data_IF_707703150903
#
_entry.id   IF_707703150903
#
_cell.length_a   1.000
_cell.length_b   1.000
_cell.length_c   1.000
_cell.angle_alpha   90.00
_cell.angle_beta   90.00
_cell.angle_gamma   90.00
#
_symmetry.space_group_name_H-M   'P 1'
#
loop_
_entity.id
_entity.type
_entity.pdbx_description
1 polymer ?
#
# COMPACT_ATOMS: atom_id res chain seq x y z
N UNK A 1 10.50 22.58 -18.15
CA UNK A 1 11.91 21.32 -18.41
C UNK A 1 11.49 20.29 -19.46
N UNK A 2 10.76 19.62 -18.56
CA UNK A 2 9.95 18.53 -19.22
C UNK A 2 9.39 18.24 -21.04
N UNK A 3 9.08 19.34 -21.23
CA UNK A 3 8.44 19.51 -22.01
C UNK A 3 9.92 19.41 -23.09
N UNK A 4 10.95 19.74 -23.01
CA UNK A 4 12.02 19.64 -23.86
C UNK A 4 12.02 18.76 -24.50
N UNK A 5 11.95 17.40 -23.60
CA UNK A 5 12.25 15.86 -23.75
C UNK A 5 11.16 15.40 -24.87
N UNK A 6 10.07 16.31 -26.05
CA UNK A 6 8.95 16.32 -27.12
C UNK A 6 9.77 17.19 -27.81
N UNK A 7 10.73 18.44 -27.37
CA UNK A 7 10.75 19.45 -28.67
C UNK A 7 12.12 19.27 -29.44
N UNK A 8 12.31 19.65 -31.09
CA UNK A 8 13.62 19.94 -31.29
C UNK A 8 14.41 20.91 -30.60
N UNK A 9 15.77 21.47 -30.71
CA UNK A 9 16.30 22.48 -29.86
C UNK A 9 15.69 23.76 -30.38
N UNK A 10 15.25 23.54 -31.79
CA UNK A 10 14.93 25.17 -32.50
C UNK A 10 13.95 25.34 -31.82
N UNK A 11 12.78 24.57 -31.83
CA UNK A 11 11.80 24.86 -31.12
C UNK A 11 11.25 24.65 -29.70
N UNK A 12 12.16 24.64 -29.06
CA UNK A 12 12.48 24.60 -27.63
C UNK A 12 13.19 26.11 -27.29
N UNK A 13 14.16 26.75 -28.53
CA UNK A 13 15.22 28.32 -28.26
C UNK A 13 13.83 29.28 -28.29
N UNK A 14 13.14 28.55 -29.57
CA UNK A 14 12.16 29.67 -29.88
C UNK A 14 10.79 30.14 -28.50
N UNK A 15 10.56 29.00 -27.86
CA UNK A 15 9.96 28.83 -26.90
C UNK A 15 10.40 29.83 -25.21
N UNK A 16 11.61 29.81 -25.58
CA UNK A 16 13.06 30.14 -24.54
C UNK A 16 12.92 31.79 -24.40
N UNK A 17 13.09 31.71 -26.39
CA UNK A 17 12.95 33.22 -26.74
C UNK A 17 11.56 33.96 -26.13
N UNK A 18 10.46 33.58 -26.41
CA UNK A 18 9.00 34.25 -26.19
C UNK A 18 8.75 34.61 -24.94
N UNK A 19 9.31 33.95 -24.16
CA UNK A 19 9.35 33.89 -22.96
C UNK A 19 10.14 34.53 -22.43
N UNK A 20 10.75 34.91 -22.53
CA UNK A 20 12.05 36.21 -22.36
C UNK A 20 12.76 35.38 -21.52
N UNK A 21 13.25 34.15 -20.74
CA UNK A 21 13.56 33.44 -19.91
C UNK A 21 14.75 32.15 -20.68
N UNK A 22 15.73 32.26 -19.81
CA UNK A 22 17.03 31.05 -20.42
C UNK A 22 16.36 29.96 -19.75
N UNK A 23 17.36 28.75 -20.12
CA UNK A 23 17.25 27.57 -19.88
C UNK A 23 17.67 27.36 -18.15
N UNK A 24 18.57 28.20 -18.06
CA UNK A 24 19.38 27.85 -16.47
C UNK A 24 18.40 28.41 -15.66
N UNK A 25 17.37 29.06 -15.81
CA UNK A 25 16.42 30.01 -15.51
C UNK A 25 15.30 28.59 -15.04
N UNK A 26 14.76 28.17 -15.83
CA UNK A 26 14.12 27.04 -15.95
C UNK A 26 14.39 26.09 -14.92
N UNK A 27 15.57 25.82 -15.37
CA UNK A 27 16.29 24.26 -14.49
C UNK A 27 16.30 24.59 -12.91
N UNK A 28 17.04 25.67 -13.13
CA UNK A 28 17.93 25.99 -11.48
C UNK A 28 16.98 27.05 -10.31
N UNK A 29 16.19 27.80 -11.21
CA UNK A 29 15.48 28.59 -10.12
C UNK A 29 14.01 28.49 -9.38
N UNK A 30 13.49 27.13 -10.98
CA UNK A 30 12.01 27.37 -10.50
C UNK A 30 11.65 25.74 -9.41
N UNK A 31 12.96 25.55 -9.23
CA UNK A 31 12.69 24.08 -8.34
C UNK A 31 13.94 23.57 -7.52
N UNK A 32 13.35 23.69 -6.23
CA UNK A 32 14.43 23.40 -5.27
C UNK A 32 15.39 21.88 -5.61
N UNK A 33 14.42 20.77 -6.14
CA UNK A 33 15.28 19.29 -6.13
C UNK A 33 14.43 18.86 -7.60
N UNK A 34 14.85 17.78 -8.26
CA UNK A 34 14.18 16.85 -9.18
C UNK A 34 14.50 15.95 -8.37
N UNK A 35 13.41 14.85 -8.93
CA UNK A 35 13.41 13.45 -8.83
C UNK A 35 13.55 12.80 -9.96
N UNK A 36 13.98 12.38 -10.82
CA UNK A 36 13.80 11.65 -11.98
C UNK A 36 13.88 9.80 -11.36
N UNK A 37 12.45 9.57 -11.42
CA UNK A 37 12.23 7.44 -11.11
C UNK A 37 12.21 7.20 -12.59
N UNK A 38 12.73 6.79 -12.66
CA UNK A 38 13.49 5.65 -13.95
C UNK A 38 12.22 5.03 -14.16
N UNK A 39 11.78 5.04 -15.24
CA UNK A 39 10.54 3.90 -16.14
C UNK A 39 11.29 2.54 -15.75
N UNK A 40 9.51 1.99 -15.84
CA UNK A 40 9.89 0.26 -15.37
C UNK A 40 10.61 -0.05 -16.76
N UNK A 41 10.34 0.33 -18.00
CA UNK A 41 10.89 -0.15 -19.02
C UNK A 41 12.94 -0.37 -18.93
N UNK A 42 13.54 0.63 -18.35
CA UNK A 42 14.54 0.39 -17.81
C UNK A 42 14.99 -0.44 -16.61
N UNK A 43 15.78 -1.78 -16.62
CA UNK A 43 15.85 -2.72 -15.56
C UNK A 43 14.55 -2.95 -14.92
N UNK A 44 13.25 -2.80 -14.84
CA UNK A 44 12.39 -3.69 -14.68
C UNK A 44 10.95 -3.55 -15.51
N UNK A 45 11.53 -4.44 -16.77
CA UNK A 45 10.76 -4.67 -17.87
C UNK A 45 9.36 -5.20 -17.73
N UNK A 46 9.49 -6.61 -16.72
CA UNK A 46 8.34 -6.96 -16.59
C UNK A 46 7.02 -6.14 -16.06
N UNK A 47 7.58 -5.03 -14.97
CA UNK A 47 6.44 -4.14 -14.74
C UNK A 47 5.91 -3.11 -15.56
N UNK A 48 6.45 -3.17 -16.83
CA UNK A 48 6.20 -2.59 -17.83
C UNK A 48 4.76 -3.02 -18.62
N UNK A 49 3.42 -2.89 -17.95
CA UNK A 49 2.56 -3.10 -19.01
C UNK A 49 1.41 -2.01 -19.46
N UNK A 50 0.99 -2.19 -20.48
CA UNK A 50 -0.26 -0.95 -21.08
C UNK A 50 -1.31 -1.47 -21.36
N UNK A 51 -1.84 -2.68 -20.81
CA UNK A 51 -2.99 -3.42 -20.40
C UNK A 51 -3.40 -2.44 -19.31
N UNK A 52 -3.26 -1.90 -18.18
CA UNK A 52 -3.89 -1.18 -17.69
C UNK A 52 -3.85 0.64 -17.40
N UNK A 53 -2.97 0.89 -18.67
CA UNK A 53 -3.50 2.15 -18.66
C UNK A 53 -3.33 2.54 -20.18
N UNK A 54 -4.59 3.08 -19.77
CA UNK A 54 -4.98 3.52 -21.06
C UNK A 54 -4.54 4.85 -22.38
N UNK A 55 -3.82 5.58 -21.16
CA UNK A 55 -2.89 6.57 -21.51
C UNK A 55 -1.78 6.20 -22.31
N UNK A 56 -1.17 5.06 -21.82
CA UNK A 56 0.25 5.02 -22.17
C UNK A 56 0.38 4.21 -23.83
N UNK A 57 1.15 4.80 -24.63
CA UNK A 57 0.85 4.54 -25.74
C UNK A 57 2.39 3.82 -26.58
N UNK A 58 3.20 4.42 -25.39
CA UNK A 58 4.97 3.77 -25.98
C UNK A 58 5.32 2.66 -25.61
N UNK A 59 5.99 2.07 -26.75
CA UNK A 59 6.62 0.95 -26.72
C UNK A 59 7.35 0.83 -25.43
N UNK A 60 7.95 -0.25 -24.59
CA UNK A 60 9.04 -0.16 -23.69
C UNK A 60 10.43 0.36 -24.38
N UNK A 61 11.04 0.20 -25.58
CA UNK A 61 11.60 0.75 -26.11
C UNK A 61 11.72 2.33 -26.44
N UNK A 62 10.32 2.56 -26.33
CA UNK A 62 10.22 4.69 -26.99
C UNK A 62 9.93 4.98 -25.52
N UNK A 63 9.55 4.19 -24.53
CA UNK A 63 9.55 4.91 -23.44
C UNK A 63 11.32 4.49 -21.91
N UNK A 64 11.88 3.83 -22.95
CA UNK A 64 13.29 4.18 -22.56
C UNK A 64 13.67 5.16 -23.13
N UNK A 65 13.34 4.99 -24.44
CA UNK A 65 14.37 6.33 -25.19
C UNK A 65 13.74 7.92 -24.47
N UNK A 66 12.60 7.68 -24.43
CA UNK A 66 11.64 9.29 -23.51
C UNK A 66 12.27 9.33 -22.29
N UNK A 67 12.62 8.26 -21.62
CA UNK A 67 13.13 8.56 -20.16
C UNK A 67 14.34 9.22 -19.86
N UNK A 68 15.19 8.65 -21.11
CA UNK A 68 16.63 9.08 -21.06
C UNK A 68 16.32 10.51 -21.48
N UNK A 69 15.85 11.07 -22.79
CA UNK A 69 15.46 12.42 -23.50
C UNK A 69 14.93 13.31 -22.44
N UNK A 70 14.18 12.69 -20.83
CA UNK A 70 13.19 13.68 -19.91
C UNK A 70 14.65 13.74 -18.66
N UNK A 71 15.48 12.44 -18.21
CA UNK A 71 16.53 12.81 -17.88
C UNK A 71 17.51 13.80 -18.62
N UNK A 72 18.01 14.03 -19.61
CA UNK A 72 19.35 14.67 -20.20
C UNK A 72 18.48 16.29 -20.36
N UNK A 73 17.10 16.88 -20.34
CA UNK A 73 16.41 17.96 -19.72
C UNK A 73 16.90 18.33 -18.55
N UNK A 74 17.14 17.58 -17.54
CA UNK A 74 17.51 18.35 -16.28
C UNK A 74 18.72 18.38 -15.84
N UNK A 75 20.05 17.51 -17.14
CA UNK A 75 21.20 17.55 -16.67
C UNK A 75 21.92 18.80 -16.11
N UNK A 76 22.51 19.35 -15.31
CA UNK A 76 23.07 20.44 -14.61
C UNK A 76 22.54 20.87 -13.58
N UNK A 77 21.10 20.65 -13.28
CA UNK A 77 20.81 20.84 -12.06
C UNK A 77 21.11 20.53 -10.62
N UNK A 78 21.21 21.38 -9.65
CA UNK A 78 22.24 21.24 -8.38
C UNK A 78 21.89 20.10 -7.83
N UNK A 79 20.49 19.78 -7.51
CA UNK A 79 20.42 18.86 -6.90
C UNK A 79 19.08 18.11 -7.56
N UNK A 80 19.52 17.28 -8.44
CA UNK A 80 19.07 16.41 -9.70
C UNK A 80 19.38 15.01 -8.59
N UNK A 81 18.13 14.08 -8.67
CA UNK A 81 18.33 12.80 -8.31
C UNK A 81 17.84 11.47 -9.42
N UNK A 82 18.39 10.76 -9.73
CA UNK A 82 18.03 9.82 -10.56
C UNK A 82 18.06 8.34 -9.09
N UNK A 83 16.17 8.02 -9.57
CA UNK A 83 15.99 6.97 -9.19
C UNK A 83 15.98 5.87 -9.90
N UNK A 84 16.97 4.31 -9.66
CA UNK A 84 16.88 3.36 -10.72
C UNK A 84 15.70 2.15 -9.92
N UNK A 85 15.77 1.31 -10.74
CA UNK A 85 14.75 -0.20 -10.63
C UNK A 85 15.45 -0.75 -9.89
N UNK A 86 16.99 -0.94 -9.45
CA UNK A 86 17.42 -2.03 -8.29
C UNK A 86 17.20 -2.62 -7.51
N UNK A 87 15.91 -1.98 -6.70
CA UNK A 87 15.05 -2.38 -5.82
C UNK A 87 13.62 -2.71 -6.01
N UNK A 88 12.61 -3.21 -5.18
CA UNK A 88 11.37 -3.44 -5.44
C UNK A 88 10.88 -1.49 -5.21
N UNK A 89 9.71 -1.50 -5.61
CA UNK A 89 8.70 -0.28 -6.00
C UNK A 89 8.96 0.75 -4.44
N UNK A 90 8.31 -0.21 -3.73
CA UNK A 90 8.33 0.14 -2.00
C UNK A 90 10.12 0.68 -1.65
N UNK A 91 10.50 -0.27 -2.17
CA UNK A 91 11.85 0.21 -1.51
C UNK A 91 12.33 1.65 -2.09
N UNK A 92 12.35 1.59 -4.04
CA UNK A 92 12.86 2.64 -4.48
C UNK A 92 11.67 4.35 -3.96
N UNK A 93 10.38 4.23 -3.51
CA UNK A 93 9.86 5.02 -2.92
C UNK A 93 10.50 5.64 -1.77
N UNK A 94 10.51 4.57 -0.58
CA UNK A 94 11.23 4.96 0.32
C UNK A 94 12.69 5.47 0.36
N UNK A 95 13.59 5.55 -1.00
CA UNK A 95 14.41 6.06 -1.26
C UNK A 95 13.88 7.14 -1.73
N UNK A 96 13.35 7.50 -2.61
CA UNK A 96 12.99 9.05 -2.59
C UNK A 96 12.18 9.57 -1.06
N UNK A 97 11.67 9.11 -0.56
CA UNK A 97 11.35 9.86 0.79
C UNK A 97 12.77 10.53 1.50
N UNK A 98 13.35 9.22 1.85
CA UNK A 98 14.40 9.98 2.39
C UNK A 98 15.52 10.75 1.71
N UNK A 99 15.21 11.01 0.57
CA UNK A 99 16.18 12.23 -0.20
C UNK A 99 15.02 13.31 -0.06
N UNK A 100 14.07 13.33 0.19
CA UNK A 100 13.40 14.45 0.00
C UNK A 100 13.28 15.15 1.51
N UNK A 101 13.11 13.96 2.89
CA UNK A 101 13.22 14.37 4.26
C UNK A 101 14.77 14.85 4.25
N UNK A 102 15.70 14.33 4.07
CA UNK A 102 17.18 15.00 4.11
C UNK A 102 16.81 16.22 3.20
N UNK A 103 16.48 16.48 2.45
CA UNK A 103 16.63 18.07 1.63
C UNK A 103 15.26 18.89 2.45
N UNK A 104 14.74 18.70 3.09
CA UNK A 104 13.85 19.80 3.89
C UNK A 104 14.31 19.56 5.25
N UNK A 105 15.42 18.90 5.68
CA UNK A 105 15.51 18.79 6.91
C UNK A 105 14.58 17.71 8.10
N UNK A 106 14.21 17.02 7.53
CA UNK A 106 13.20 15.52 8.21
C UNK A 106 14.24 14.47 8.59
N UNK A 107 14.02 13.54 9.41
CA UNK A 107 14.58 12.88 9.90
C UNK A 107 14.15 11.59 8.73
N UNK A 108 15.11 11.23 8.29
CA UNK A 108 15.28 9.97 7.18
C UNK A 108 15.32 9.03 7.45
N UNK A 109 15.24 8.37 8.84
CA UNK A 109 15.51 6.87 9.06
C UNK A 109 14.31 6.36 9.96
N UNK A 110 12.85 6.94 9.51
CA UNK A 110 11.72 6.08 10.20
C UNK A 110 10.57 5.73 9.38
N UNK A 111 10.79 4.39 8.71
CA UNK A 111 10.08 3.59 8.13
C UNK A 111 8.86 3.49 8.79
N UNK A 112 7.36 3.58 8.43
CA UNK A 112 6.29 3.16 8.98
C UNK A 112 5.79 1.88 8.91
N UNK A 113 6.31 1.26 9.62
CA UNK A 113 5.89 -0.29 9.53
C UNK A 113 4.39 -0.68 10.99
N UNK A 114 4.05 -1.85 10.18
CA UNK A 114 3.21 -2.15 10.94
C UNK A 114 3.66 -3.66 11.68
N UNK A 115 3.38 -4.16 12.60
CA UNK A 115 3.60 -4.98 14.07
C UNK A 115 2.63 -5.89 13.85
N UNK A 116 2.63 -7.29 14.06
CA UNK A 116 1.20 -7.55 14.86
C UNK A 116 1.91 -8.73 15.69
N UNK A 117 0.78 -8.82 16.60
CA UNK A 117 1.11 -9.38 18.02
C UNK A 117 -0.64 -10.41 17.98
N UNK A 118 -0.28 -11.72 18.13
CA UNK A 118 -1.15 -12.75 18.44
C UNK A 118 -1.87 -12.17 19.68
N UNK A 119 -3.09 -12.19 20.08
CA UNK A 119 -3.90 -11.88 21.17
C UNK A 119 -4.66 -13.47 21.99
N UNK A 120 -4.13 -13.69 23.30
CA UNK A 120 -4.84 -14.62 24.04
C UNK A 120 -6.45 -15.23 23.12
N UNK A 121 -7.22 -13.71 23.74
CA UNK A 121 -8.34 -13.93 23.57
C UNK A 121 -9.20 -12.06 23.22
N UNK A 122 -10.39 -12.14 23.08
CA UNK A 122 -10.99 -10.67 22.49
C UNK A 122 -11.23 -9.85 23.60
N UNK A 123 -10.37 -8.70 23.88
CA UNK A 123 -11.06 -8.06 25.21
C UNK A 123 -12.78 -7.96 25.38
N UNK A 124 -12.49 -7.66 26.37
CA UNK A 124 -14.32 -7.49 26.69
C UNK A 124 -14.42 -5.35 26.73
N UNK A 125 -15.12 -5.09 26.55
CA UNK A 125 -15.62 -3.43 26.80
C UNK A 125 -15.01 -3.07 28.10
N UNK A 126 -15.06 -3.63 29.19
CA UNK A 126 -14.06 -3.46 30.67
C UNK A 126 -12.81 -3.64 30.60
N UNK A 127 -12.42 -4.33 29.12
CA UNK A 127 -10.64 -4.09 29.26
C UNK A 127 -9.80 -2.81 29.34
N UNK A 128 -10.66 -2.02 28.53
CA UNK A 128 -10.38 -0.70 28.55
C UNK A 128 -9.85 0.32 29.91
N UNK A 129 -8.85 0.58 29.90
CA UNK A 129 -8.84 2.14 30.68
C UNK A 129 -10.01 3.03 30.28
N UNK A 130 -10.31 3.73 31.73
CA UNK A 130 -10.82 4.94 31.02
C UNK A 130 -10.93 5.71 30.36
N UNK A 131 -9.71 5.82 30.33
CA UNK A 131 -8.39 7.41 29.82
C UNK A 131 -8.61 6.75 28.07
N UNK A 132 -8.91 5.30 27.56
CA UNK A 132 -8.41 4.79 26.49
C UNK A 132 -10.15 5.20 26.01
N UNK A 133 -9.93 5.90 25.24
CA UNK A 133 -10.73 5.76 24.34
C UNK A 133 -11.03 4.76 22.80
N UNK A 134 -12.19 4.40 22.33
CA UNK A 134 -11.52 2.76 21.38
C UNK A 134 -12.90 3.35 20.46
N UNK A 135 -12.78 3.21 19.13
CA UNK A 135 -13.80 3.25 18.27
C UNK A 135 -13.88 1.76 17.50
N UNK A 136 -15.15 0.95 17.07
CA UNK A 136 -15.93 -0.42 16.80
C UNK A 136 -15.99 -0.21 15.29
N UNK A 137 -15.96 -1.04 14.72
CA UNK A 137 -15.71 -1.41 12.75
C UNK A 137 -16.42 -2.67 12.99
N UNK A 138 -17.68 -2.92 12.12
CA UNK A 138 -17.38 -4.26 11.31
C UNK A 138 -17.22 -4.43 10.00
N UNK A 139 -15.83 -5.66 9.78
CA UNK A 139 -15.04 -5.95 8.66
C UNK A 139 -15.76 -6.71 7.87
N UNK A 140 -15.92 -6.50 6.60
CA UNK A 140 -16.32 -7.73 5.73
C UNK A 140 -15.41 -7.97 4.72
N UNK A 141 -14.78 -9.05 4.18
CA UNK A 141 -13.82 -9.06 2.93
C UNK A 141 -14.43 -10.31 2.46
N UNK A 142 -14.44 -10.39 1.05
CA UNK A 142 -15.20 -11.20 0.33
C UNK A 142 -13.98 -11.39 -1.17
N UNK A 143 -13.50 -12.41 -1.22
CA UNK A 143 -12.89 -12.94 -2.02
C UNK A 143 -13.47 -12.95 -3.38
N UNK A 144 -12.28 -12.66 -4.65
CA UNK A 144 -13.18 -12.55 -6.33
C UNK A 144 -12.45 -13.80 -6.83
N UNK A 145 -13.37 -14.03 -7.82
CA UNK A 145 -12.66 -15.04 -9.11
C UNK A 145 -11.49 -14.31 -9.37
N UNK A 146 -10.07 -14.68 -9.59
CA UNK A 146 -9.46 -13.98 -10.19
C UNK A 146 -9.62 -14.72 -11.59
N UNK A 147 -10.20 -14.01 -13.20
CA UNK A 147 -9.96 -14.52 -14.24
C UNK A 147 -8.67 -15.07 -14.97
N UNK A 148 -7.45 -14.44 -14.68
CA UNK A 148 -6.10 -14.90 -15.02
C UNK A 148 -5.46 -15.78 -14.32
N UNK A 149 -5.60 -16.92 -14.67
CA UNK A 149 -4.78 -18.04 -13.18
C UNK A 149 -2.64 -18.00 -13.87
N UNK A 150 -2.46 -17.02 -14.76
CA UNK A 150 -1.08 -17.13 -15.25
C UNK A 150 -0.05 -16.38 -14.21
N UNK A 151 -0.40 -15.87 -13.10
CA UNK A 151 0.39 -15.26 -11.61
C UNK A 151 -0.30 -15.99 -10.71
N UNK A 152 0.93 -17.54 -10.59
CA UNK A 152 0.48 -18.20 -9.34
C UNK A 152 0.45 -16.83 -8.05
N UNK A 153 -0.22 -16.66 -7.34
CA UNK A 153 -0.50 -16.32 -5.95
C UNK A 153 -1.34 -14.75 -5.98
N UNK A 154 -2.18 -13.92 -7.39
CA UNK A 154 -2.70 -13.30 -7.40
C UNK A 154 -3.94 -13.47 -6.46
N UNK A 155 -4.41 -12.67 -5.91
CA UNK A 155 -5.79 -12.33 -6.04
C UNK A 155 -6.73 -11.25 -5.50
N UNK A 156 -7.82 -11.02 -5.46
CA UNK A 156 -8.75 -9.98 -5.73
C UNK A 156 -9.72 -10.18 -4.58
N UNK A 157 -9.83 -8.78 -3.63
CA UNK A 157 -11.38 -8.82 -2.87
C UNK A 157 -11.72 -7.58 -2.62
N UNK A 158 -12.85 -7.40 -2.62
CA UNK A 158 -13.73 -6.49 -2.08
C UNK A 158 -13.79 -6.64 -0.54
N UNK A 159 -13.68 -4.96 0.13
CA UNK A 159 -13.47 -4.98 1.98
C UNK A 159 -14.71 -3.83 1.64
N UNK A 160 -15.60 -4.52 2.89
CA UNK A 160 -17.17 -3.76 3.63
C UNK A 160 -16.39 -3.29 5.18
N UNK A 161 -16.29 -1.90 5.54
CA UNK A 161 -15.73 -1.56 6.92
C UNK A 161 -17.49 -0.77 7.14
N UNK A 162 -17.63 -0.97 8.01
CA UNK A 162 -18.89 -0.34 9.14
C UNK A 162 -18.75 -0.09 10.44
N UNK A 163 -18.75 1.70 10.30
CA UNK A 163 -18.49 2.04 11.79
C UNK A 163 -19.92 1.94 13.22
N UNK A 164 -19.18 1.55 13.59
CA UNK A 164 -20.28 1.33 14.91
C UNK A 164 -20.12 2.65 15.88
N UNK A 165 -21.09 2.87 15.98
CA UNK A 165 -21.46 4.30 16.85
C UNK A 165 -21.64 3.79 18.30
N UNK A 166 -22.10 4.96 19.24
CA UNK A 166 -23.05 4.78 20.77
C UNK A 166 -24.56 3.47 20.42
N UNK A 167 -23.96 2.83 21.64
CA UNK A 167 -25.28 1.81 21.71
C UNK A 167 -25.17 0.64 20.47
N UNK A 168 -24.27 0.32 19.55
CA UNK A 168 -24.01 -0.88 18.71
C UNK A 168 -24.73 -0.70 17.01
N UNK A 169 -25.07 1.13 17.38
CA UNK A 169 -26.07 1.48 15.93
C UNK A 169 -24.68 1.58 14.39
N UNK A 170 -24.71 0.99 13.43
CA UNK A 170 -24.55 1.37 12.38
C UNK A 170 -24.45 2.90 11.51
N UNK A 171 -23.19 3.32 11.67
CA UNK A 171 -23.01 5.31 11.46
C UNK A 171 -22.36 5.16 9.54
N UNK A 172 -22.99 4.10 8.99
CA UNK A 172 -22.38 4.14 7.55
C UNK A 172 -21.41 3.20 7.18
N UNK A 173 -21.24 2.84 5.86
CA UNK A 173 -20.48 2.10 5.47
C UNK A 173 -19.22 2.62 4.07
N UNK A 174 -18.08 2.14 4.30
CA UNK A 174 -16.63 2.26 3.21
C UNK A 174 -16.38 0.98 2.57
N UNK A 175 -16.39 1.40 1.27
CA UNK A 175 -16.06 0.00 0.47
C UNK A 175 -14.76 0.45 -0.45
N UNK A 176 -14.06 -0.83 -0.35
CA UNK A 176 -13.22 -0.36 -1.06
C UNK A 176 -12.50 -2.08 -2.22
N UNK A 177 -11.89 -1.82 -3.41
CA UNK A 177 -11.63 -2.76 -3.84
C UNK A 177 -9.51 -3.40 -3.51
N UNK A 178 -9.40 -4.13 -3.47
CA UNK A 178 -7.85 -4.61 -3.42
C UNK A 178 -7.67 -5.37 -4.24
N UNK A 179 -6.65 -5.38 -5.19
CA UNK A 179 -5.70 -6.46 -6.18
C UNK A 179 -4.53 -6.62 -5.71
N UNK A 180 -4.19 -7.73 -5.72
CA UNK A 180 -2.83 -8.25 -5.20
C UNK A 180 -2.86 -8.80 -6.50
N UNK A 181 -1.17 -8.29 -7.18
CA UNK A 181 -0.60 -9.11 -8.18
C UNK A 181 1.10 -9.96 -7.80
N UNK A 182 1.63 -10.72 -8.18
CA UNK A 182 2.67 -11.42 -7.88
C UNK A 182 3.52 -11.49 -9.07
N UNK A 183 4.92 -10.66 -9.47
CA UNK A 183 5.10 -10.75 -10.16
C UNK A 183 6.87 -10.47 -9.93
N UNK A 184 7.84 -11.59 -10.47
CA UNK A 184 9.24 -11.38 -10.48
C UNK A 184 9.38 -11.66 -9.02
N UNK A 185 8.42 -12.93 -8.24
CA UNK A 185 8.58 -12.37 -6.10
C UNK A 185 8.22 -11.53 -5.59
N UNK A 186 8.10 -10.22 -6.70
CA UNK A 186 7.80 -9.09 -5.87
C UNK A 186 5.67 -9.17 -5.53
N UNK A 187 5.29 -8.39 -4.41
CA UNK A 187 3.83 -8.57 -4.28
C UNK A 187 3.56 -6.61 -4.73
N UNK A 188 2.48 -6.83 -5.52
CA UNK A 188 1.60 -5.05 -5.91
C UNK A 188 0.90 -4.96 -5.30
N UNK A 189 0.30 -4.12 -4.56
CA UNK A 189 -1.48 -4.19 -3.99
C UNK A 189 -2.07 -3.22 -4.07
N UNK A 190 -2.86 -3.01 -5.35
CA UNK A 190 -3.56 -1.99 -5.62
C UNK A 190 -4.74 -1.59 -4.90
N UNK A 191 -4.88 -0.49 -3.93
CA UNK A 191 -6.55 -0.45 -3.43
C UNK A 191 -7.41 1.21 -3.76
N UNK A 192 -8.40 0.98 -3.92
CA UNK A 192 -9.40 2.03 -4.32
C UNK A 192 -10.62 2.01 -3.74
N UNK A 193 -10.68 3.09 -3.55
CA UNK A 193 -12.55 2.99 -2.51
C UNK A 193 -13.17 3.64 -4.24
N UNK A 194 -14.17 2.26 -3.44
CA UNK A 194 -15.28 2.08 -4.61
C UNK A 194 -16.93 2.51 -4.11
N UNK A 195 -17.70 2.28 -4.99
CA UNK A 195 -19.18 2.81 -4.20
C UNK A 195 -19.98 1.62 -4.37
N UNK A 196 -20.75 1.67 -3.54
CA UNK A 196 -22.01 0.55 -2.77
C UNK A 196 -22.25 -0.11 -3.91
N UNK A 197 -22.81 0.45 -5.35
CA UNK A 197 -23.08 -0.15 -6.87
C UNK A 197 -21.94 -1.15 -7.18
N UNK A 198 -20.81 -0.64 -7.39
CA UNK A 198 -19.40 -1.27 -7.40
C UNK A 198 -19.28 -2.63 -6.79
N UNK A 199 -19.59 -2.34 -5.30
CA UNK A 199 -18.90 -3.40 -4.09
C UNK A 199 -20.20 -4.67 -4.53
N UNK A 200 -21.40 -4.19 -5.01
CA UNK A 200 -22.33 -5.35 -4.88
C UNK A 200 -22.78 -5.98 -6.49
N UNK A 201 -21.89 -5.02 -7.50
CA UNK A 201 -21.45 -5.78 -8.39
C UNK A 201 -20.42 -6.93 -8.88
N UNK A 202 -18.91 -6.73 -7.84
CA UNK A 202 -18.06 -7.41 -7.67
C UNK A 202 -18.49 -8.63 -6.73
N UNK A 203 -18.79 -8.13 -5.67
CA UNK A 203 -20.12 -9.37 -5.00
C UNK A 203 -20.55 -10.64 -5.64
N UNK A 204 -21.06 -10.29 -6.83
CA UNK A 204 -21.66 -11.49 -7.48
C UNK A 204 -20.29 -12.74 -8.19
N UNK A 205 -18.97 -11.92 -8.19
CA UNK A 205 -17.75 -12.49 -8.41
C UNK A 205 -17.08 -13.07 -7.62
N UNK A 206 -17.77 -13.33 -6.33
CA UNK A 206 -17.42 -13.84 -5.19
C UNK A 206 -16.90 -15.38 -5.80
N UNK A 207 -15.23 -15.48 -5.10
CA UNK A 207 -14.49 -16.74 -5.16
C UNK A 207 -15.32 -18.04 -3.76
N UNK A 208 -16.23 -19.23 -4.48
CA UNK A 208 -16.93 -20.25 -3.69
C UNK A 208 -15.52 -20.91 -3.04
N UNK A 209 -14.79 -20.98 -3.01
CA UNK A 209 -13.75 -21.32 -2.54
C UNK A 209 -13.19 -20.71 -1.45
N UNK A 210 -13.69 -20.15 -1.33
CA UNK A 210 -13.31 -18.78 0.09
C UNK A 210 -14.35 -18.39 0.55
N UNK A 211 -14.15 -18.50 2.04
CA UNK A 211 -15.05 -17.78 2.99
C UNK A 211 -15.32 -16.47 3.37
N UNK A 212 -16.68 -15.96 3.33
CA UNK A 212 -16.28 -14.23 3.65
C UNK A 212 -15.82 -14.29 4.84
N UNK A 213 -14.43 -13.52 5.21
CA UNK A 213 -13.89 -13.27 6.37
C UNK A 213 -14.53 -11.91 7.11
N UNK A 214 -15.10 -11.81 8.18
CA UNK A 214 -15.55 -11.26 9.31
C UNK A 214 -15.16 -11.11 10.13
N UNK A 215 -15.54 -9.70 10.42
CA UNK A 215 -14.71 -9.50 11.55
C UNK A 215 -15.28 -7.93 12.36
N UNK A 216 -15.07 -7.96 13.94
CA UNK A 216 -14.98 -6.80 14.76
C UNK A 216 -13.77 -6.32 14.53
N UNK A 217 -13.13 -5.02 14.41
CA UNK A 217 -12.37 -4.44 14.82
C UNK A 217 -12.32 -3.25 15.71
N UNK A 218 -11.52 -3.23 16.57
CA UNK A 218 -11.47 -2.31 17.67
C UNK A 218 -9.98 -1.54 17.26
N UNK A 219 -10.37 0.07 17.26
CA UNK A 219 -8.66 0.98 17.50
C UNK A 219 -9.22 1.80 18.24
N UNK A 220 -7.85 2.08 18.81
CA UNK A 220 -7.46 2.85 19.72
C UNK A 220 -6.15 3.82 19.77
N UNK A 221 -6.30 4.56 20.57
CA UNK A 221 -4.65 5.00 20.93
C UNK A 221 -4.08 4.70 22.56
N UNK A 222 -2.78 3.73 22.33
CA UNK A 222 -2.45 3.68 23.60
C UNK A 222 -0.70 4.47 23.22
N UNK A 223 -0.05 5.20 24.86
CA UNK A 223 0.62 5.91 24.72
C UNK A 223 1.23 6.42 23.27
N UNK A 224 1.01 7.28 22.62
CA UNK A 224 0.85 7.76 21.23
C UNK A 224 0.64 7.20 19.86
N UNK A 225 0.75 5.38 20.31
CA UNK A 225 0.67 4.71 19.57
C UNK A 225 -0.43 4.68 18.55
N UNK A 226 -0.85 3.75 17.81
CA UNK A 226 -2.43 3.62 17.23
C UNK A 226 -2.32 1.85 16.80
N UNK A 227 -3.16 1.57 17.58
CA UNK A 227 -3.84 0.15 17.49
C UNK A 227 -4.88 -0.39 16.35
N UNK A 228 -5.07 -1.37 16.53
CA UNK A 228 -6.10 -1.79 15.64
C UNK A 228 -6.20 -3.57 16.35
N UNK A 229 -7.29 -4.01 16.96
CA UNK A 229 -7.66 -5.38 17.29
C UNK A 229 -8.33 -6.00 16.01
N UNK A 230 -7.91 -7.36 15.35
CA UNK A 230 -9.08 -7.61 14.33
C UNK A 230 -9.48 -8.93 15.11
N UNK A 231 -10.59 -9.05 15.98
CA UNK A 231 -11.15 -10.41 16.20
C UNK A 231 -12.07 -10.91 15.05
N UNK A 232 -11.32 -12.14 14.47
CA UNK A 232 -11.90 -12.52 13.77
C UNK A 232 -13.44 -13.68 14.08
N UNK A 233 -14.46 -12.95 13.58
CA UNK A 233 -15.76 -13.98 13.86
C UNK A 233 -16.16 -14.97 12.86
N UNK A 234 -15.27 -14.72 12.08
CA UNK A 234 -15.64 -16.07 11.00
C UNK A 234 -14.53 -16.20 9.74
N UNK A 235 -13.36 -16.70 9.04
CA UNK A 235 -14.32 -18.67 9.90
C UNK A 235 -13.73 -18.55 10.85
N UNK A 236 -12.93 -18.38 11.43
CA UNK A 236 -12.11 -18.54 12.73
C UNK A 236 -12.54 -17.82 13.92
N UNK A 237 -13.34 -18.00 14.62
CA UNK A 237 -13.80 -17.75 15.71
C UNK A 237 -12.96 -17.81 16.99
N UNK A 238 -12.48 -16.52 17.72
CA UNK A 238 -11.75 -16.61 18.86
C UNK A 238 -10.33 -16.29 18.53
N UNK A 239 -9.74 -16.25 17.01
CA UNK A 239 -8.36 -15.91 16.85
C UNK A 239 -8.75 -14.16 16.87
N UNK A 240 -7.58 -13.50 17.53
CA UNK A 240 -7.73 -12.16 17.93
C UNK A 240 -5.85 -11.75 17.49
N UNK A 241 -6.27 -10.75 16.70
CA UNK A 241 -4.72 -9.95 16.31
C UNK A 241 -4.62 -8.39 16.60
N UNK A 242 -3.43 -8.13 17.27
CA UNK A 242 -3.31 -6.44 17.99
C UNK A 242 -2.38 -5.95 16.61
N UNK A 243 -2.80 -5.44 15.91
CA UNK A 243 -2.16 -4.52 14.90
C UNK A 243 -1.76 -3.27 15.44
N UNK A 244 -0.46 -3.12 15.59
CA UNK A 244 0.86 -2.14 15.94
C UNK A 244 0.70 -1.40 14.97
N UNK A 245 0.60 0.22 14.75
CA UNK A 245 1.14 0.96 13.64
C UNK A 245 2.35 1.65 14.86
N UNK A 246 3.85 1.77 13.98
CA UNK A 246 4.80 2.05 14.87
C UNK A 246 5.91 2.55 13.48
N UNK A 247 6.75 3.39 14.04
CA UNK A 247 7.99 3.72 13.05
C UNK A 247 9.37 3.30 13.74
N UNK A 248 9.69 2.80 13.21
CA UNK A 248 11.40 2.39 13.22
C UNK A 248 12.36 2.42 12.35
N UNK A 249 13.38 2.78 13.05
CA UNK A 249 14.77 2.67 12.07
C UNK A 249 14.63 1.59 10.93
N UNK A 250 16.00 1.80 9.94
CA UNK A 250 16.10 0.34 8.75
C UNK A 250 16.81 -0.46 9.83
N UNK A 251 16.31 -1.91 9.47
CA UNK A 251 16.76 -2.71 10.13
C UNK A 251 16.77 -2.81 11.82
N UNK A 252 15.87 -2.08 12.87
CA UNK A 252 15.77 -1.99 13.64
C UNK A 252 14.25 -2.73 14.04
N UNK A 253 14.55 -3.72 14.79
CA UNK A 253 12.66 -3.80 15.56
C UNK A 253 12.25 -3.09 16.38
N UNK A 254 10.84 -2.38 15.85
CA UNK A 254 10.39 -1.39 16.70
C UNK A 254 9.95 -1.53 17.28
N UNK A 255 10.09 -0.03 18.61
CA UNK A 255 9.69 -0.23 19.88
C UNK A 255 8.54 -0.23 20.04
N UNK A 256 7.42 -1.55 20.36
CA UNK A 256 5.91 -1.05 20.64
C UNK A 256 5.13 -0.89 22.48
N UNK A 257 4.54 0.44 22.64
CA UNK A 257 4.54 0.20 24.54
C UNK A 257 2.75 -0.75 24.12
N UNK A 258 3.55 -1.61 24.69
CA UNK A 258 2.41 -3.05 24.62
C UNK A 258 1.18 -2.10 25.95
N UNK A 259 0.18 -2.32 24.76
CA UNK A 259 -1.01 -1.84 25.72
C UNK A 259 -1.04 -3.15 27.14
N UNK A 260 -0.98 -2.88 28.41
CA UNK A 260 -0.59 -3.99 29.54
C UNK A 260 -2.55 -4.38 30.13
N UNK A 261 -3.28 -4.11 29.64
CA UNK A 261 -4.82 -4.15 29.43
C UNK A 261 -5.03 -5.18 28.51
N UNK A 262 -4.23 -6.11 27.64
CA UNK A 262 -4.42 -6.90 26.62
C UNK A 262 -3.55 -8.16 27.38
N UNK A 263 -3.97 -9.61 27.22
CA UNK A 263 -3.41 -10.76 27.61
C UNK A 263 -2.80 -10.77 26.13
N UNK A 264 -1.65 -10.14 25.59
CA UNK A 264 -0.75 -10.75 24.33
C UNK A 264 0.11 -12.18 24.88
N UNK A 265 -0.10 -12.78 23.69
CA UNK A 265 0.36 -14.00 23.88
C UNK A 265 2.01 -14.02 23.01
N UNK A 266 1.95 -13.61 21.77
CA UNK A 266 3.21 -13.63 21.18
C UNK A 266 3.23 -12.06 19.63
N UNK A 267 4.54 -11.79 19.68
CA UNK A 267 4.76 -11.30 18.66
C UNK A 267 4.22 -12.34 16.91
N UNK A 268 3.97 -12.10 15.98
CA UNK A 268 3.60 -12.28 14.91
C UNK A 268 4.91 -12.24 13.80
N UNK A 269 5.67 -13.09 13.31
CA UNK A 269 6.64 -12.92 12.40
C UNK A 269 5.73 -12.95 10.67
N UNK A 270 6.61 -12.55 9.40
CA UNK A 270 6.38 -12.76 8.36
C UNK A 270 5.84 -14.56 7.99
N UNK A 271 6.41 -15.02 8.20
CA UNK A 271 6.23 -16.74 8.38
C UNK A 271 4.59 -17.29 8.98
N UNK A 272 4.38 -16.45 9.29
CA UNK A 272 3.42 -16.80 10.53
C UNK A 272 1.94 -15.97 9.23
N UNK A 273 2.35 -15.26 8.39
CA UNK A 273 1.13 -14.76 7.34
C UNK A 273 0.23 -15.83 6.57
N UNK A 274 0.86 -17.36 6.21
CA UNK A 274 0.50 -18.57 5.68
C UNK A 274 -0.78 -18.71 6.72
N UNK A 275 -0.32 -18.93 8.34
CA UNK A 275 -1.31 -19.30 9.35
C UNK A 275 -2.87 -18.27 9.60
N UNK A 276 -1.94 -17.33 9.73
CA UNK A 276 -2.95 -16.10 10.27
C UNK A 276 -3.22 -15.03 9.33
N UNK A 277 -2.96 -14.83 8.57
CA UNK A 277 -3.05 -13.77 6.83
C UNK A 277 -4.79 -14.34 7.03
N UNK A 278 -5.10 -13.33 6.41
CA UNK A 278 -6.87 -13.09 6.39
C UNK A 278 -7.05 -13.72 4.65
N UNK A 279 -6.42 -13.74 4.04
CA UNK A 279 -6.50 -14.71 2.68
C UNK A 279 -6.53 -16.29 2.98
N UNK A 280 -5.30 -16.36 3.90
CA UNK A 280 -4.86 -17.82 3.88
C UNK A 280 -6.50 -18.79 4.56
N UNK A 281 -6.46 -17.95 5.99
CA UNK A 281 -7.47 -17.90 6.82
C UNK A 281 -9.18 -18.27 5.66
N UNK A 282 -8.91 -17.42 4.83
CA UNK A 282 -10.79 -17.53 4.21
C UNK A 282 -10.46 -19.00 3.32
N UNK A 283 -9.67 -19.71 3.01
CA UNK A 283 -9.58 -20.76 2.10
C UNK A 283 -10.43 -21.90 2.81
N UNK A 284 -11.58 -22.69 1.87
CA UNK A 284 -12.58 -23.98 2.48
C UNK A 284 -11.86 -24.98 2.28
N UNK A 285 -11.41 -25.65 3.13
CA UNK A 285 -10.49 -27.17 2.89
C UNK A 285 -11.87 -27.92 3.22
N UNK A 286 -11.62 -28.65 2.25
CA UNK A 286 -12.67 -30.20 2.10
C UNK A 286 -12.34 -30.95 3.20
N UNK A 287 -13.00 -30.99 4.25
CA UNK A 287 -12.86 -32.01 5.45
C UNK A 287 -13.54 -33.49 4.78
N UNK A 288 -13.90 -33.76 3.14
CA UNK A 288 -14.12 -34.80 3.26
C UNK A 288 -13.09 -36.05 2.61
N UNK A 289 -11.72 -35.43 2.43
CA UNK A 289 -10.85 -36.62 2.29
C UNK A 289 -10.05 -37.82 3.59
N UNK A 290 -10.61 -36.98 4.40
CA UNK A 290 -10.18 -37.73 5.55
C UNK A 290 -11.00 -38.50 6.70
N UNK A 291 -12.26 -39.28 6.13
CA UNK A 291 -12.89 -40.14 6.77
C UNK A 291 -13.36 -41.55 5.89
#
# INVERSE_FOLDING_TARGET
MDGKAYLSDEKWKKILDERGVTEADLRDTRYNAVFHMVTAADGASSFYTLENNQDRSETPEQALDLDRRSQKCWLGHPHMYVLDNSTDFESKLQRLVNIVCQLVGLPTNLSRRSTKYLLQKRPNGTSFPKDVDFHRFEVEKVYLVVQNAADSGAYSFIRKRTTIGEGGKKQGSVYQLTDVAKKDGQVFETKRIISAREYNASYKSRDPSRHIVRQERISFLYKTQSFTIHNYEQPSPGLCILHAQVESKDNETPIVDLPDFLEIDRLLEKSDEDTYGAYSLSVIRDETKYN
#
